data_IF_784141085177
#
_entry.id   IF_784141085177
#
_cell.length_a   1.000
_cell.length_b   1.000
_cell.length_c   1.000
_cell.angle_alpha   90.00
_cell.angle_beta   90.00
_cell.angle_gamma   90.00
#
_symmetry.space_group_name_H-M   'P 1'
#
loop_
_entity.id
_entity.type
_entity.pdbx_description
1 polymer ?
#
# COMPACT_ATOMS: atom_id res chain seq x y z
N UNK A 1 -23.25 39.56 -0.29
CA UNK A 1 -23.68 38.85 1.47
C UNK A 1 -24.64 37.63 1.66
N UNK A 2 -23.88 36.82 2.15
CA UNK A 2 -24.25 35.48 2.97
C UNK A 2 -24.36 34.55 2.14
N UNK A 3 -23.15 33.20 2.32
CA UNK A 3 -23.07 32.29 3.01
C UNK A 3 -24.30 30.91 2.63
N UNK A 4 -23.39 29.62 1.92
CA UNK A 4 -23.63 28.44 2.44
C UNK A 4 -22.44 27.56 2.02
N UNK A 5 -22.35 27.44 3.90
CA UNK A 5 -21.62 26.12 4.25
C UNK A 5 -22.18 24.72 3.74
N UNK A 6 -20.65 24.12 3.11
CA UNK A 6 -20.82 22.94 3.30
C UNK A 6 -19.99 21.98 3.75
N UNK A 7 -19.58 21.94 4.92
CA UNK A 7 -18.63 21.35 5.41
C UNK A 7 -19.11 19.46 5.31
N UNK A 8 -18.18 18.83 4.34
CA UNK A 8 -18.38 17.84 3.97
C UNK A 8 -16.98 16.62 5.09
N UNK A 9 -17.53 16.42 6.83
CA UNK A 9 -16.57 15.94 6.93
C UNK A 9 -16.81 13.91 6.40
N UNK A 10 -15.46 13.52 5.91
CA UNK A 10 -15.71 11.79 5.65
C UNK A 10 -14.80 11.38 7.02
N UNK A 11 -15.49 10.43 7.94
CA UNK A 11 -15.33 9.63 9.01
C UNK A 11 -15.27 8.59 8.58
N UNK A 12 -14.36 8.23 8.03
CA UNK A 12 -14.03 6.36 7.56
C UNK A 12 -14.22 5.12 8.69
N UNK A 13 -15.12 5.05 8.80
CA UNK A 13 -15.14 3.63 10.03
C UNK A 13 -15.01 2.32 9.68
N UNK A 14 -14.25 1.47 9.96
CA UNK A 14 -14.35 0.43 9.13
C UNK A 14 -16.00 -0.71 10.01
N UNK A 15 -16.33 -0.68 8.82
CA UNK A 15 -17.70 -1.53 8.95
C UNK A 15 -17.21 -3.66 9.31
N UNK A 16 -17.48 -4.05 10.57
CA UNK A 16 -17.32 -4.97 11.05
C UNK A 16 -17.94 -5.96 10.30
N UNK A 17 -17.23 -7.95 9.45
CA UNK A 17 -17.96 -8.71 8.89
C UNK A 17 -19.08 -9.13 9.38
N UNK A 18 -19.99 -9.33 9.03
CA UNK A 18 -21.58 -10.02 9.39
C UNK A 18 -20.93 -11.60 9.00
N UNK A 19 -20.35 -12.54 9.73
CA UNK A 19 -20.47 -13.62 9.96
C UNK A 19 -21.41 -14.48 11.11
N UNK A 20 -22.35 -15.36 10.68
CA UNK A 20 -23.12 -15.69 12.33
C UNK A 20 -22.20 -16.90 12.86
N UNK A 21 -21.97 -16.50 14.52
CA UNK A 21 -21.44 -17.09 15.29
C UNK A 21 -22.10 -18.13 16.14
N UNK A 22 -22.06 -19.58 15.69
CA UNK A 22 -22.73 -20.38 16.58
C UNK A 22 -22.38 -20.27 18.22
N UNK A 23 -23.38 -20.27 19.06
CA UNK A 23 -23.01 -20.56 20.50
C UNK A 23 -22.51 -21.99 20.89
N UNK A 24 -21.63 -21.83 21.88
CA UNK A 24 -21.23 -22.91 22.74
C UNK A 24 -21.50 -22.54 24.34
N UNK A 25 -21.75 -23.03 24.83
CA UNK A 25 -22.17 -23.05 26.43
C UNK A 25 -20.98 -22.64 27.29
N UNK A 26 -21.53 -21.52 28.00
CA UNK A 26 -20.97 -21.29 28.96
C UNK A 26 -20.79 -21.60 30.30
N UNK A 27 -19.32 -22.35 30.46
CA UNK A 27 -18.82 -22.88 32.13
C UNK A 27 -18.61 -21.75 33.25
N UNK A 28 -19.12 -21.69 34.00
CA UNK A 28 -18.17 -20.68 35.17
C UNK A 28 -17.65 -21.75 36.12
N UNK A 29 -16.43 -21.19 36.12
CA UNK A 29 -14.97 -21.06 37.42
C UNK A 29 -14.59 -19.61 37.02
N UNK A 30 -14.68 -18.99 38.30
CA UNK A 30 -13.67 -17.72 38.59
C UNK A 30 -12.29 -18.45 38.86
N UNK A 31 -11.71 -17.90 38.29
CA UNK A 31 -9.66 -18.31 38.92
C UNK A 31 -9.75 -17.03 40.06
N UNK A 32 -9.44 -17.70 41.04
CA UNK A 32 -8.82 -17.05 42.66
C UNK A 32 -7.57 -16.80 42.30
N UNK A 33 -7.84 -15.37 42.62
CA UNK A 33 -6.94 -14.50 42.85
C UNK A 33 -5.44 -14.63 44.12
N UNK A 34 -4.11 -14.67 43.58
CA UNK A 34 -3.23 -15.09 44.17
C UNK A 34 -2.41 -14.10 44.64
N UNK A 35 -2.12 -13.30 45.88
CA UNK A 35 -0.85 -12.18 46.01
C UNK A 35 0.30 -12.14 45.58
N UNK A 36 0.83 -11.07 45.59
CA UNK A 36 2.27 -10.45 44.71
C UNK A 36 3.12 -11.39 45.22
N UNK A 37 3.75 -11.83 44.36
CA UNK A 37 5.41 -12.23 44.36
C UNK A 37 5.85 -11.12 44.33
N UNK A 38 6.72 -10.89 45.79
CA UNK A 38 7.71 -9.71 46.32
C UNK A 38 9.03 -9.73 45.37
N UNK A 39 9.11 -8.73 44.43
CA UNK A 39 10.16 -9.13 43.21
C UNK A 39 11.20 -8.55 44.72
N UNK A 40 12.31 -9.36 44.40
CA UNK A 40 13.80 -8.85 44.93
C UNK A 40 14.22 -7.65 43.87
N UNK A 41 15.29 -6.89 45.00
CA UNK A 41 15.64 -5.57 44.25
C UNK A 41 16.73 -5.89 43.25
N UNK A 42 16.80 -5.43 41.70
CA UNK A 42 18.17 -5.65 40.96
C UNK A 42 18.97 -4.36 41.54
N UNK A 43 19.97 -4.63 42.20
CA UNK A 43 21.08 -3.70 42.13
C UNK A 43 21.53 -4.55 40.54
N UNK A 44 22.51 -3.01 39.84
CA UNK A 44 23.10 -2.91 38.94
C UNK A 44 22.93 -2.61 37.88
N UNK A 45 23.04 -0.91 38.16
CA UNK A 45 22.98 -0.02 36.84
C UNK A 45 23.81 -0.27 35.78
N UNK A 46 23.62 -1.49 34.87
CA UNK A 46 24.19 -1.31 33.34
C UNK A 46 24.07 -0.26 32.49
N UNK A 47 24.89 0.98 32.54
CA UNK A 47 25.46 2.26 31.80
C UNK A 47 24.79 1.57 30.37
N UNK A 48 23.74 1.95 29.98
CA UNK A 48 23.05 1.94 28.43
C UNK A 48 24.12 1.88 27.16
N UNK A 49 24.76 1.36 26.83
CA UNK A 49 25.43 1.78 25.82
C UNK A 49 24.67 3.06 25.15
N UNK A 50 25.52 4.14 24.42
CA UNK A 50 25.15 5.16 23.83
C UNK A 50 24.45 4.66 22.84
N UNK A 51 23.13 5.28 22.09
CA UNK A 51 23.13 4.81 20.59
C UNK A 51 24.07 5.05 19.84
N UNK A 52 23.98 4.27 18.90
CA UNK A 52 25.03 4.01 17.62
C UNK A 52 25.12 5.31 17.10
N UNK A 53 26.08 5.91 16.88
CA UNK A 53 26.36 7.31 16.33
C UNK A 53 25.95 7.41 15.41
N UNK A 54 25.03 8.20 14.57
CA UNK A 54 24.15 8.23 13.02
C UNK A 54 25.67 8.07 12.14
N UNK A 55 25.44 6.47 11.83
CA UNK A 55 26.14 6.50 10.43
C UNK A 55 27.13 7.92 9.71
N UNK A 56 27.86 8.35 9.49
CA UNK A 56 28.10 9.43 9.08
C UNK A 56 27.21 9.13 7.21
N UNK A 57 27.36 9.88 6.79
CA UNK A 57 26.46 10.28 5.68
C UNK A 57 27.49 9.55 4.60
N UNK A 58 26.83 8.38 3.79
CA UNK A 58 27.62 8.08 2.79
C UNK A 58 28.07 8.42 2.05
N UNK A 59 29.62 8.19 1.51
CA UNK A 59 29.90 9.52 0.02
C UNK A 59 29.12 9.21 -1.05
N UNK A 60 28.85 9.87 -1.53
CA UNK A 60 28.04 10.39 -2.75
C UNK A 60 28.28 8.79 -3.52
N UNK A 61 27.93 7.68 -3.49
CA UNK A 61 27.98 6.35 -4.54
C UNK A 61 28.64 6.95 -5.70
N UNK A 62 29.13 6.58 -6.50
CA UNK A 62 29.57 6.93 -8.05
C UNK A 62 28.32 6.35 -8.72
N UNK A 63 27.88 7.34 -9.35
CA UNK A 63 26.58 6.91 -10.54
C UNK A 63 26.77 5.90 -11.18
N UNK A 64 26.82 4.80 -10.54
CA UNK A 64 26.03 3.43 -11.29
C UNK A 64 24.96 3.83 -12.74
N UNK A 65 25.50 3.25 -13.36
CA UNK A 65 24.05 2.98 -14.66
C UNK A 65 22.72 2.40 -13.87
N UNK A 66 22.15 2.97 -13.78
CA UNK A 66 20.79 2.88 -13.17
C UNK A 66 20.24 1.59 -13.00
N UNK A 67 20.13 0.15 -12.51
CA UNK A 67 19.26 -0.82 -13.14
C UNK A 67 17.88 -0.64 -13.45
N UNK A 68 17.38 -1.23 -14.63
CA UNK A 68 15.47 -0.81 -14.93
C UNK A 68 14.89 -1.10 -13.24
N UNK A 69 14.21 -0.10 -13.52
CA UNK A 69 13.49 -0.37 -12.30
C UNK A 69 12.36 -1.67 -12.43
N UNK A 70 12.34 -2.43 -11.49
CA UNK A 70 11.38 -3.53 -10.90
C UNK A 70 9.89 -3.08 -11.33
N UNK A 71 9.38 -4.04 -12.01
CA UNK A 71 7.85 -3.59 -12.14
C UNK A 71 6.99 -4.47 -11.37
N UNK A 72 6.21 -3.07 -10.69
CA UNK A 72 4.98 -3.57 -9.83
C UNK A 72 3.36 -3.74 -10.09
N UNK A 73 2.83 -5.13 -9.77
CA UNK A 73 1.48 -5.47 -10.58
C UNK A 73 0.96 -4.93 -9.07
N UNK A 74 0.09 -4.28 -9.32
CA UNK A 74 -0.84 -3.15 -8.35
C UNK A 74 -2.46 -4.07 -8.89
N UNK A 75 -3.16 -4.77 -8.05
CA UNK A 75 -4.77 -4.91 -8.24
C UNK A 75 -5.46 -3.84 -8.10
N UNK A 76 -6.46 -3.61 -9.10
CA UNK A 76 -7.09 -2.23 -9.22
C UNK A 76 -8.49 -2.63 -8.99
N UNK A 77 -9.26 -3.47 -9.46
CA UNK A 77 -10.59 -4.36 -9.59
C UNK A 77 -10.19 -6.25 -9.83
N UNK A 78 -10.79 -6.80 -8.35
CA UNK A 78 -10.23 -7.88 -8.67
C UNK A 78 -11.87 -8.60 -9.01
N UNK A 79 -12.89 -8.22 -9.36
CA UNK A 79 -14.10 -8.85 -9.59
C UNK A 79 -14.66 -7.94 -10.47
N UNK A 80 -14.01 -7.50 -11.58
CA UNK A 80 -14.65 -6.73 -12.99
C UNK A 80 -16.27 -7.44 -13.77
N UNK A 81 -16.94 -6.96 -13.93
CA UNK A 81 -17.86 -6.96 -15.20
C UNK A 81 -17.90 -6.42 -16.16
N UNK A 82 -17.84 -4.80 -15.88
CA UNK A 82 -17.45 -3.99 -16.47
C UNK A 82 -16.42 -2.44 -16.29
N UNK A 83 -15.78 -1.92 -17.16
CA UNK A 83 -14.81 -0.58 -16.32
C UNK A 83 -14.71 0.20 -17.93
N UNK A 84 -14.14 1.68 -17.29
CA UNK A 84 -14.49 2.31 -18.41
C UNK A 84 -12.80 3.11 -17.86
N UNK A 85 -12.01 2.74 -18.76
CA UNK A 85 -10.54 3.55 -19.03
C UNK A 85 -10.49 5.00 -19.34
N UNK A 86 -10.18 5.92 -19.12
CA UNK A 86 -9.91 7.09 -20.09
C UNK A 86 -8.58 7.20 -20.40
N UNK A 87 -8.21 7.99 -21.53
CA UNK A 87 -6.83 8.09 -21.96
C UNK A 87 -6.74 9.41 -22.38
N UNK A 88 -5.80 9.59 -22.01
CA UNK A 88 -5.29 11.57 -22.25
C UNK A 88 -4.75 11.61 -23.72
N UNK A 89 -4.11 10.60 -24.32
CA UNK A 89 -3.23 10.64 -25.26
C UNK A 89 -3.54 8.91 -26.02
N UNK A 90 -2.28 8.58 -26.51
CA UNK A 90 -2.07 7.08 -27.66
C UNK A 90 -1.91 6.06 -26.61
N UNK A 91 -2.64 4.92 -26.93
CA UNK A 91 -2.58 4.00 -26.49
C UNK A 91 -2.41 2.76 -27.87
N UNK A 92 -1.36 1.92 -27.19
CA UNK A 92 -1.86 0.69 -27.44
C UNK A 92 -2.53 -0.66 -27.21
N UNK A 93 -3.33 -1.08 -27.37
CA UNK A 93 -3.85 -2.12 -27.12
C UNK A 93 -3.74 -3.43 -27.54
N UNK A 94 -3.46 -4.72 -27.15
CA UNK A 94 -3.19 -5.51 -27.43
C UNK A 94 -3.05 -6.99 -26.42
N UNK A 95 -2.88 -8.32 -26.95
CA UNK A 95 -3.33 -9.91 -26.13
C UNK A 95 -1.60 -9.98 -26.03
N UNK A 96 -1.25 -10.50 -24.64
CA UNK A 96 -0.17 -10.72 -24.44
C UNK A 96 0.88 -11.81 -25.07
N UNK A 97 0.26 -12.26 -26.18
CA UNK A 97 0.75 -12.84 -27.09
C UNK A 97 1.16 -12.09 -28.21
N UNK A 98 0.83 -10.72 -28.39
CA UNK A 98 0.94 -9.99 -29.33
C UNK A 98 0.37 -10.21 -30.58
N UNK A 99 -0.68 -11.35 -30.49
CA UNK A 99 -1.31 -11.78 -31.62
C UNK A 99 -2.62 -11.10 -32.37
N UNK A 100 -3.10 -10.19 -31.32
CA UNK A 100 -3.56 -9.18 -31.75
C UNK A 100 -3.48 -7.56 -31.34
N UNK A 101 -3.58 -7.00 -31.61
CA UNK A 101 -3.27 -5.33 -31.57
C UNK A 101 -3.55 -4.20 -32.57
N UNK A 102 -4.42 -3.18 -31.84
CA UNK A 102 -4.56 -2.14 -32.66
C UNK A 102 -4.29 -1.01 -31.76
N UNK A 103 -3.79 0.14 -32.36
CA UNK A 103 -3.92 1.44 -31.63
C UNK A 103 -5.16 2.86 -31.53
N UNK A 104 -5.11 3.62 -30.66
CA UNK A 104 -5.86 4.38 -30.34
C UNK A 104 -5.06 5.76 -30.35
N UNK A 105 -5.10 6.95 -31.59
CA UNK A 105 -4.36 7.91 -31.38
C UNK A 105 -4.47 9.03 -30.71
N UNK A 106 -5.94 9.37 -30.46
CA UNK A 106 -6.67 9.98 -29.69
C UNK A 106 -6.99 10.01 -28.74
N UNK A 107 -7.20 11.08 -27.58
CA UNK A 107 -7.65 11.22 -26.33
C UNK A 107 -8.66 9.98 -26.44
N UNK A 108 -9.19 9.57 -25.31
CA UNK A 108 -10.64 8.87 -25.27
C UNK A 108 -10.70 8.01 -24.49
N UNK A 109 -11.92 7.12 -24.54
CA UNK A 109 -12.29 5.79 -23.50
C UNK A 109 -12.19 4.91 -24.26
N UNK A 110 -11.67 3.61 -23.49
CA UNK A 110 -11.58 1.97 -24.12
C UNK A 110 -12.76 1.79 -22.93
N UNK A 111 -13.83 1.32 -23.25
CA UNK A 111 -14.66 0.37 -22.33
C UNK A 111 -14.17 -1.16 -22.23
N UNK A 112 -13.76 -2.03 -20.95
CA UNK A 112 -13.62 -3.23 -20.88
C UNK A 112 -14.91 -4.03 -20.42
N UNK A 113 -15.38 -5.37 -20.76
CA UNK A 113 -16.44 -6.06 -20.59
C UNK A 113 -16.15 -7.50 -20.58
N UNK A 114 -16.60 -8.11 -19.19
CA UNK A 114 -16.01 -9.67 -19.97
C UNK A 114 -17.29 -9.94 -20.78
N UNK A 115 -16.74 -11.30 -21.42
CA UNK A 115 -17.05 -12.06 -22.47
C UNK A 115 -17.68 -13.21 -22.80
N UNK A 116 -18.60 -13.78 -23.69
CA UNK A 116 -18.75 -15.43 -23.12
C UNK A 116 -17.15 -16.27 -23.64
N UNK A 117 -17.30 -17.21 -23.02
CA UNK A 117 -16.85 -18.33 -22.69
C UNK A 117 -15.01 -17.96 -21.86
N UNK A 118 -15.82 -17.12 -20.92
CA UNK A 118 -14.76 -16.22 -20.15
C UNK A 118 -13.82 -15.27 -20.20
N UNK A 119 -14.12 -15.17 -22.03
CA UNK A 119 -13.24 -14.05 -22.33
C UNK A 119 -13.29 -12.36 -21.65
N UNK A 120 -12.35 -11.73 -22.39
CA UNK A 120 -12.34 -10.25 -21.76
C UNK A 120 -12.20 -9.78 -23.20
N UNK A 121 -13.37 -8.24 -23.06
CA UNK A 121 -13.20 -7.16 -24.32
C UNK A 121 -12.58 -6.26 -24.35
N UNK A 122 -11.53 -5.41 -24.56
CA UNK A 122 -10.78 -4.27 -24.26
C UNK A 122 -11.16 -3.32 -25.36
N UNK A 123 -12.13 -2.04 -25.84
CA UNK A 123 -12.23 -1.66 -26.70
C UNK A 123 -13.03 -2.75 -28.08
N UNK A 124 -12.27 -2.74 -29.12
CA UNK A 124 -12.68 -3.69 -30.36
C UNK A 124 -11.84 -5.17 -30.31
N UNK A 125 -11.21 -5.44 -29.14
CA UNK A 125 -10.53 -6.47 -28.93
C UNK A 125 -11.11 -7.59 -28.02
N UNK A 126 -11.11 -8.47 -28.61
CA UNK A 126 -12.06 -9.85 -27.72
C UNK A 126 -10.83 -10.74 -27.99
N UNK A 127 -10.54 -11.44 -26.37
CA UNK A 127 -10.05 -12.76 -25.96
C UNK A 127 -9.74 -12.93 -25.25
N UNK A 128 -9.41 -14.54 -25.11
CA UNK A 128 -9.55 -15.80 -23.71
C UNK A 128 -8.22 -15.54 -23.03
N UNK A 129 -7.07 -14.36 -23.40
CA UNK A 129 -5.55 -14.67 -22.87
C UNK A 129 -5.78 -12.67 -22.31
N UNK A 130 -4.91 -12.37 -21.20
CA UNK A 130 -4.66 -11.17 -20.76
C UNK A 130 -4.81 -9.94 -22.01
N UNK A 131 -5.49 -9.13 -21.71
CA UNK A 131 -5.24 -7.77 -22.52
C UNK A 131 -4.69 -6.75 -22.31
N UNK A 132 -3.78 -6.10 -22.65
CA UNK A 132 -2.47 -4.30 -21.79
C UNK A 132 -3.21 -3.64 -22.69
N UNK A 133 -3.46 -2.67 -22.23
CA UNK A 133 -3.63 -1.33 -22.26
C UNK A 133 -2.39 -0.65 -22.04
N UNK A 134 -1.84 -0.01 -23.45
CA UNK A 134 -0.08 0.23 -22.67
C UNK A 134 -0.30 2.13 -22.97
N UNK A 135 0.09 2.94 -22.06
CA UNK A 135 -0.04 3.84 -22.61
C UNK A 135 1.34 4.15 -23.19
N UNK A 136 1.39 5.57 -24.46
CA UNK A 136 2.32 5.67 -24.96
C UNK A 136 2.63 7.31 -24.78
N UNK A 137 3.81 8.11 -24.79
CA UNK A 137 4.93 9.17 -24.98
C UNK A 137 4.10 10.04 -23.69
N UNK A 138 3.82 9.42 -22.63
CA UNK A 138 3.18 10.36 -21.11
C UNK A 138 1.96 10.31 -20.90
N UNK A 139 1.37 9.53 -21.78
CA UNK A 139 -0.48 9.58 -21.84
C UNK A 139 -0.34 8.97 -20.51
N UNK A 140 -1.60 9.58 -19.58
CA UNK A 140 -2.21 8.63 -18.42
C UNK A 140 -3.20 8.34 -18.82
N UNK A 141 -3.36 7.46 -17.92
CA UNK A 141 -4.78 6.37 -18.22
C UNK A 141 -5.32 7.06 -16.63
N UNK A 142 -6.49 6.70 -16.88
CA UNK A 142 -7.44 7.14 -15.79
C UNK A 142 -8.89 6.24 -15.82
N UNK A 143 -8.71 5.82 -14.44
CA UNK A 143 -10.08 5.11 -13.88
C UNK A 143 -10.21 5.00 -12.83
N UNK A 144 -11.43 4.83 -12.24
CA UNK A 144 -12.39 5.39 -10.93
C UNK A 144 -11.65 6.99 -10.08
N UNK A 145 -11.76 7.55 -10.87
CA UNK A 145 -10.90 9.28 -11.01
C UNK A 145 -9.48 9.06 -10.20
N UNK A 146 -8.46 7.79 -10.58
CA UNK A 146 -7.72 8.38 -10.09
C UNK A 146 -6.42 8.21 -11.71
N UNK A 147 -5.25 8.51 -11.29
CA UNK A 147 -4.56 8.92 -12.60
C UNK A 147 -3.25 7.94 -12.77
N UNK A 148 -3.41 7.13 -13.85
CA UNK A 148 -2.06 6.45 -13.83
C UNK A 148 -1.12 6.39 -14.73
N UNK A 149 0.17 6.10 -14.83
CA UNK A 149 0.94 6.04 -15.98
C UNK A 149 1.72 4.45 -16.59
N UNK A 150 1.63 3.89 -15.59
CA UNK A 150 1.78 2.28 -15.82
C UNK A 150 1.11 1.72 -16.71
N UNK A 151 1.14 1.13 -17.72
CA UNK A 151 0.24 -0.09 -18.51
C UNK A 151 -1.11 -0.84 -17.99
N UNK A 152 -2.51 -0.88 -18.11
CA UNK A 152 -3.45 -1.78 -17.62
C UNK A 152 -3.02 -3.31 -18.12
N UNK A 153 -3.60 -4.35 -17.22
CA UNK A 153 -3.65 -5.47 -17.57
C UNK A 153 -5.18 -6.13 -17.26
N UNK A 154 -5.66 -6.71 -18.17
CA UNK A 154 -7.12 -7.00 -17.96
C UNK A 154 -6.75 -8.68 -17.96
N UNK A 155 -6.55 -9.16 -16.95
CA UNK A 155 -6.89 -10.77 -17.10
C UNK A 155 -8.38 -11.39 -17.23
N UNK A 156 -8.74 -11.69 -18.26
CA UNK A 156 -9.98 -13.00 -18.19
C UNK A 156 -9.94 -13.64 -17.29
N UNK A 157 -11.76 -13.82 -16.97
CA UNK A 157 -12.24 -14.99 -16.32
C UNK A 157 -13.86 -14.95 -16.71
N UNK A 158 -14.37 -15.48 -15.41
CA UNK A 158 -16.05 -15.23 -15.66
C UNK A 158 -16.69 -13.57 -15.11
N UNK A 159 -15.90 -12.97 -14.08
CA UNK A 159 -15.56 -11.76 -13.76
C UNK A 159 -13.67 -11.66 -14.56
N UNK A 160 -13.11 -10.08 -14.34
CA UNK A 160 -12.23 -10.03 -14.58
C UNK A 160 -11.42 -9.22 -13.93
N UNK A 161 -10.01 -9.25 -13.79
CA UNK A 161 -9.05 -8.84 -13.06
C UNK A 161 -8.52 -7.16 -13.80
N UNK A 162 -8.44 -6.29 -13.11
CA UNK A 162 -8.07 -5.04 -13.90
C UNK A 162 -6.54 -4.93 -12.96
N UNK A 163 -5.57 -4.79 -13.29
CA UNK A 163 -4.42 -4.49 -13.13
C UNK A 163 -3.58 -3.77 -13.57
N UNK A 164 -2.62 -2.87 -12.63
CA UNK A 164 -1.35 -2.18 -13.38
C UNK A 164 -0.14 -2.42 -13.68
N UNK A 165 0.33 -2.50 -14.10
CA UNK A 165 1.90 -2.51 -14.08
C UNK A 165 2.75 -1.19 -14.52
N UNK A 166 3.23 -1.27 -13.48
CA UNK A 166 3.87 0.02 -13.03
C UNK A 166 5.24 -0.16 -12.61
N UNK A 167 6.51 0.78 -12.85
CA UNK A 167 7.50 1.17 -12.22
C UNK A 167 7.64 1.02 -11.23
N UNK A 168 8.55 0.45 -9.88
CA UNK A 168 8.35 0.27 -8.51
C UNK A 168 8.88 2.29 -7.58
N UNK A 169 9.56 3.12 -8.23
CA UNK A 169 9.84 4.43 -8.10
C UNK A 169 8.15 5.36 -8.15
N UNK A 170 7.70 4.81 -9.63
CA UNK A 170 6.24 5.75 -9.94
C UNK A 170 5.30 4.72 -9.34
N UNK A 171 5.11 3.79 -8.70
CA UNK A 171 4.62 3.25 -7.55
C UNK A 171 4.08 3.71 -6.34
N UNK A 172 5.55 4.31 -6.19
CA UNK A 172 5.92 5.13 -4.68
C UNK A 172 4.99 6.63 -5.06
N UNK A 173 5.30 7.13 -5.82
CA UNK A 173 4.46 8.39 -6.22
C UNK A 173 3.17 8.36 -5.91
N UNK A 174 1.88 7.21 -6.51
CA UNK A 174 1.03 6.89 -6.14
C UNK A 174 0.91 6.43 -4.69
N UNK A 175 1.30 6.02 -3.36
CA UNK A 175 1.24 5.14 -2.18
C UNK A 175 1.97 6.20 -1.64
N UNK A 176 2.48 7.46 -1.75
CA UNK A 176 2.97 8.32 0.11
C UNK A 176 2.06 9.19 0.00
N UNK A 177 1.41 9.96 -1.10
CA UNK A 177 0.73 10.89 -0.64
C UNK A 177 -0.96 10.61 0.06
N UNK A 178 -1.19 9.20 0.06
CA UNK A 178 -1.89 8.80 0.61
C UNK A 178 -2.02 8.04 2.11
N UNK A 179 -0.52 7.34 2.07
CA UNK A 179 -0.37 7.12 3.64
C UNK A 179 0.19 8.31 4.36
N UNK A 180 0.94 8.88 3.94
CA UNK A 180 1.04 10.07 4.64
C UNK A 180 0.92 11.88 3.97
N UNK A 181 0.91 12.69 4.58
CA UNK A 181 0.11 13.93 3.79
C UNK A 181 1.70 14.41 3.23
N UNK A 182 1.61 14.84 1.99
CA UNK A 182 2.83 15.05 1.25
C UNK A 182 3.59 16.35 1.60
N UNK A 183 3.23 17.35 2.34
CA UNK A 183 3.59 18.59 3.17
C UNK A 183 3.99 18.25 4.40
N UNK A 184 4.40 17.20 4.44
CA UNK A 184 5.11 16.72 6.42
C UNK A 184 6.91 16.87 5.47
N UNK A 185 7.59 16.84 6.63
CA UNK A 185 9.09 17.01 6.76
C UNK A 185 9.73 15.87 5.48
N UNK A 186 10.53 16.46 4.75
CA UNK A 186 11.01 16.05 3.71
C UNK A 186 11.47 14.41 4.01
N UNK A 187 12.33 14.30 5.17
CA UNK A 187 13.10 13.28 6.28
C UNK A 187 11.84 12.21 6.72
N UNK A 188 10.91 12.45 6.97
CA UNK A 188 9.36 12.16 7.34
C UNK A 188 9.04 11.41 5.83
N UNK A 189 9.09 12.24 4.91
CA UNK A 189 8.57 11.54 3.22
C UNK A 189 9.67 10.02 3.32
N UNK A 190 10.80 10.97 3.24
CA UNK A 190 11.99 9.48 2.84
C UNK A 190 12.07 8.05 3.42
N UNK A 191 11.63 8.31 5.04
CA UNK A 191 11.67 7.14 5.88
C UNK A 191 9.99 6.34 5.39
N UNK A 192 8.77 6.70 5.09
CA UNK A 192 8.10 6.38 4.45
C UNK A 192 8.70 5.83 3.08
N UNK A 193 9.13 6.71 1.96
CA UNK A 193 9.56 6.44 1.06
C UNK A 193 10.59 4.76 0.84
N UNK A 194 11.52 4.22 1.80
CA UNK A 194 12.23 3.16 2.05
C UNK A 194 11.18 2.69 2.86
N UNK A 195 10.41 2.89 3.56
CA UNK A 195 9.45 1.80 4.18
C UNK A 195 8.30 1.16 3.19
N UNK A 196 8.01 1.87 2.17
CA UNK A 196 6.78 1.53 1.31
C UNK A 196 7.64 0.31 0.42
N UNK A 197 9.15 1.36 -0.36
CA UNK A 197 9.40 0.57 -0.97
C UNK A 197 10.02 -0.75 -0.82
N UNK A 198 10.60 -1.39 0.49
CA UNK A 198 10.56 -2.26 1.06
C UNK A 198 9.41 -3.54 1.28
N UNK A 199 8.58 -3.03 1.61
CA UNK A 199 7.33 -3.71 1.91
C UNK A 199 7.44 -4.06 0.11
N UNK A 200 6.92 -3.26 -0.67
CA UNK A 200 6.52 -3.71 -1.89
C UNK A 200 7.58 -4.74 -2.57
N UNK A 201 8.75 -5.06 -2.23
CA UNK A 201 9.88 -5.58 -2.42
C UNK A 201 9.53 -6.99 -1.79
N UNK A 202 9.30 -6.62 -0.69
CA UNK A 202 9.04 -8.09 0.47
C UNK A 202 7.71 -8.84 -0.17
N UNK A 203 6.56 -7.84 -0.61
CA UNK A 203 5.30 -8.91 -1.32
C UNK A 203 5.69 -8.93 -2.67
N UNK A 204 6.28 -8.77 -3.55
CA UNK A 204 7.27 -9.08 -4.63
C UNK A 204 7.84 -10.54 -4.65
N UNK A 205 8.60 -10.69 -3.89
CA UNK A 205 9.31 -11.77 -3.24
C UNK A 205 8.81 -13.20 -2.73
N UNK A 206 7.53 -12.46 -1.92
CA UNK A 206 6.46 -13.48 -1.53
C UNK A 206 5.36 -14.02 -2.12
N UNK A 207 5.12 -13.19 -3.43
CA UNK A 207 3.98 -13.58 -4.06
C UNK A 207 4.42 -13.73 -5.85
N UNK A 208 5.40 -14.53 -5.77
CA UNK A 208 6.36 -14.84 -7.45
C UNK A 208 4.86 -15.32 -7.79
N UNK A 209 4.26 -16.57 -7.46
CA UNK A 209 3.07 -17.23 -8.34
C UNK A 209 2.05 -16.49 -8.39
N UNK A 210 1.59 -15.53 -7.91
CA UNK A 210 0.22 -14.88 -7.95
C UNK A 210 0.08 -13.98 -8.56
N UNK A 211 -1.28 -13.34 -9.64
CA UNK A 211 -0.99 -12.38 -10.10
C UNK A 211 -0.77 -11.30 -10.45
N UNK A 212 -1.07 -10.83 -9.10
CA UNK A 212 -0.15 -9.41 -9.01
C UNK A 212 0.43 -9.71 -7.72
N UNK A 213 0.86 -8.31 -7.30
CA UNK A 213 1.84 -8.39 -6.01
C UNK A 213 1.17 -7.13 -4.56
N UNK A 214 0.45 -6.32 -5.20
CA UNK A 214 -0.57 -5.96 -3.91
C UNK A 214 -1.79 -5.63 -4.36
N UNK A 215 -2.34 -5.32 -3.24
CA UNK A 215 -3.72 -4.37 -3.22
C UNK A 215 -3.26 -3.27 -3.54
N UNK A 216 -4.52 -2.31 -4.39
CA UNK A 216 -4.49 -1.16 -3.89
C UNK A 216 -5.27 -0.29 -2.65
N UNK A 217 -5.28 -0.76 -1.87
CA UNK A 217 -6.28 -0.59 -0.97
C UNK A 217 -5.38 -1.04 0.56
N UNK A 218 -6.09 -0.77 1.85
CA UNK A 218 -5.54 -1.19 3.11
C UNK A 218 -5.03 -2.73 3.15
N UNK A 219 -5.31 -3.37 2.19
CA UNK A 219 -4.84 -4.94 2.78
C UNK A 219 -3.36 -4.83 2.15
N UNK A 220 -2.80 -4.23 1.28
CA UNK A 220 -1.16 -3.88 1.55
C UNK A 220 -1.07 -2.20 1.86
N UNK A 221 -1.28 -1.28 0.61
CA UNK A 221 -0.79 -0.04 0.96
C UNK A 221 -2.00 0.89 0.14
N UNK A 222 -2.54 1.82 0.79
CA UNK A 222 -3.01 2.74 -0.30
C UNK A 222 -2.75 2.91 -1.12
N UNK A 223 -2.91 2.72 -2.70
CA UNK A 223 -2.39 3.25 -3.69
C UNK A 223 -3.66 3.87 -4.59
N UNK A 224 -3.21 5.05 -5.40
CA UNK A 224 -4.24 5.84 -6.53
C UNK A 224 -3.68 5.98 -7.36
N UNK A 225 -2.20 5.41 -8.01
CA UNK A 225 -1.89 6.04 -9.39
C UNK A 225 -0.54 6.73 -8.72
N UNK A 226 0.08 6.51 -9.58
CA UNK A 226 1.66 7.36 -9.77
C UNK A 226 1.28 8.44 -11.07
N UNK A 227 -0.26 8.76 -11.31
CA UNK A 227 -0.05 10.34 -12.16
C UNK A 227 -0.21 11.57 -11.76
N UNK A 228 -0.72 11.42 -10.52
CA UNK A 228 -0.63 12.89 -9.59
C UNK A 228 1.21 12.80 -8.84
N UNK A 229 1.37 13.39 -9.10
CA UNK A 229 2.69 13.91 -9.03
C UNK A 229 3.06 14.68 -7.70
N UNK A 230 3.14 15.03 -6.52
CA UNK A 230 3.72 15.90 -5.47
C UNK A 230 5.40 16.05 -5.19
N UNK A 231 5.65 17.35 -5.21
CA UNK A 231 7.12 17.69 -5.68
C UNK A 231 7.58 17.02 -4.52
N UNK A 232 7.45 17.11 -3.08
CA UNK A 232 7.96 16.68 -1.87
C UNK A 232 7.98 15.18 -1.53
N UNK A 233 7.44 14.80 -2.54
CA UNK A 233 7.04 13.39 -2.58
C UNK A 233 7.90 12.81 -3.72
N UNK A 234 7.84 13.14 -4.81
CA UNK A 234 8.60 13.19 -5.90
C UNK A 234 10.47 12.87 -5.32
N UNK A 235 10.64 14.38 -4.49
CA UNK A 235 11.94 14.54 -4.29
C UNK A 235 12.55 13.14 -2.98
N UNK A 236 11.66 13.17 -1.96
CA UNK A 236 12.06 12.14 -1.44
C UNK A 236 11.97 10.73 -1.49
N UNK A 237 11.28 10.13 -2.66
CA UNK A 237 11.44 8.64 -3.30
C UNK A 237 12.32 9.00 -4.54
N UNK A 238 13.13 10.18 -5.32
CA UNK A 238 14.19 10.17 -6.07
C UNK A 238 15.60 9.99 -5.44
N UNK A 239 15.37 10.77 -3.98
CA UNK A 239 16.57 10.79 -2.97
C UNK A 239 16.61 9.24 -1.97
N UNK A 240 15.84 9.06 -1.82
CA UNK A 240 15.56 7.59 -1.71
C UNK A 240 16.12 6.23 -2.65
N UNK A 241 16.11 6.72 -3.75
CA UNK A 241 15.67 5.29 -4.83
C UNK A 241 17.03 4.18 -4.25
N UNK A 242 16.55 3.23 -4.71
CA UNK A 242 16.93 1.60 -4.03
C UNK A 242 17.39 1.72 -3.21
N UNK A 243 16.97 2.87 -1.93
CA UNK A 243 16.91 2.67 -0.50
C UNK A 243 16.13 1.29 0.55
N UNK A 244 16.43 0.42 0.81
CA UNK A 244 15.54 -0.71 1.32
C UNK A 244 15.90 -0.83 3.13
N UNK A 245 15.08 -1.17 3.99
CA UNK A 245 15.46 -2.04 4.83
C UNK A 245 15.55 -3.46 4.84
N UNK A 246 16.52 -3.84 5.47
CA UNK A 246 17.32 -5.38 5.85
C UNK A 246 17.11 -5.92 7.25
N UNK A 247 17.48 -6.79 7.37
CA UNK A 247 17.97 -7.63 9.32
C UNK A 247 18.38 -8.93 8.91
N UNK A 248 19.19 -8.79 9.05
CA UNK A 248 20.49 -10.23 8.72
C UNK A 248 20.45 -10.19 6.97
N UNK A 249 20.36 -9.29 6.26
CA UNK A 249 20.68 -9.23 5.28
C UNK A 249 19.43 -9.75 4.21
N UNK A 250 18.30 -9.53 5.07
CA UNK A 250 16.87 -10.04 4.76
C UNK A 250 16.11 -8.83 4.68
N UNK A 251 15.21 -8.63 3.43
CA UNK A 251 13.66 -8.12 3.63
C UNK A 251 12.85 -8.34 4.69
N UNK A 252 12.19 -7.53 5.26
CA UNK A 252 10.77 -7.93 6.16
C UNK A 252 10.02 -7.05 6.01
N UNK A 253 8.56 -7.18 5.88
CA UNK A 253 7.12 -6.48 6.17
C UNK A 253 7.56 -5.38 6.88
N UNK A 254 7.77 -4.12 6.31
CA UNK A 254 7.91 -2.82 7.07
C UNK A 254 6.49 -2.10 7.13
N UNK A 255 5.59 -2.50 8.29
CA UNK A 255 4.07 -2.05 8.43
C UNK A 255 4.42 -0.39 9.19
N UNK A 256 3.74 0.01 8.60
CA UNK A 256 3.40 1.48 9.40
C UNK A 256 1.73 1.70 9.59
N UNK A 257 2.01 3.21 10.33
CA UNK A 257 0.31 3.13 10.79
C UNK A 257 0.45 4.56 11.40
N UNK A 258 -0.51 5.43 11.73
CA UNK A 258 -0.98 6.87 11.52
C UNK A 258 -0.55 7.46 13.02
N UNK A 259 -0.73 6.73 14.10
CA UNK A 259 -0.48 7.07 15.28
C UNK A 259 0.05 5.69 16.43
N UNK A 260 1.00 5.87 17.38
CA UNK A 260 0.96 4.61 17.80
C UNK A 260 0.54 4.48 19.57
N UNK A 261 0.03 6.13 20.14
CA UNK A 261 -0.73 5.96 21.17
C UNK A 261 0.41 5.86 22.33
N UNK A 262 1.77 5.46 21.97
CA UNK A 262 2.44 5.52 22.77
C UNK A 262 3.76 4.16 22.86
N UNK A 263 3.53 3.65 22.54
CA UNK A 263 4.46 2.47 21.93
C UNK A 263 3.70 1.70 20.53
N UNK A 264 4.88 1.05 19.72
CA UNK A 264 4.37 -0.08 18.46
C UNK A 264 4.51 -1.00 19.48
N UNK A 265 3.43 -2.35 18.51
CA UNK A 265 3.15 -3.33 18.80
C UNK A 265 4.06 -4.27 19.00
N UNK A 266 4.17 -5.04 18.82
CA UNK A 266 4.80 -6.53 18.40
C UNK A 266 4.39 -7.34 17.60
N UNK A 267 4.99 -7.73 16.13
CA UNK A 267 3.74 -7.79 15.15
C UNK A 267 2.87 -9.13 15.45
N UNK A 268 3.75 -10.29 15.67
CA UNK A 268 3.06 -11.37 16.27
C UNK A 268 1.61 -11.04 17.61
N UNK A 269 1.42 -10.13 17.75
CA UNK A 269 0.07 -9.79 18.83
C UNK A 269 -1.22 -9.92 17.46
N UNK A 270 -1.24 -9.29 16.13
CA UNK A 270 -2.01 -9.43 15.23
C UNK A 270 -1.60 -10.19 13.95
N UNK A 271 -0.25 -10.76 13.65
CA UNK A 271 -0.09 -11.45 13.01
C UNK A 271 0.87 -12.69 13.35
N UNK A 272 0.47 -13.99 13.84
CA UNK A 272 1.11 -14.81 14.66
C UNK A 272 2.22 -15.76 13.55
N UNK A 273 2.09 -15.67 12.65
CA UNK A 273 2.91 -15.97 11.48
C UNK A 273 4.24 -15.21 10.99
N UNK A 274 3.75 -13.85 11.28
CA UNK A 274 5.08 -13.12 11.45
C UNK A 274 6.28 -13.67 11.85
N UNK A 275 7.65 -13.03 11.27
CA UNK A 275 9.06 -13.82 11.84
C UNK A 275 9.13 -12.86 13.47
N UNK A 276 9.65 -13.49 14.25
CA UNK A 276 10.21 -12.35 15.74
C UNK A 276 11.75 -12.08 15.43
N UNK A 277 11.68 -10.62 14.77
CA UNK A 277 12.68 -10.43 14.92
C UNK A 277 12.45 -8.63 15.22
N UNK A 278 13.71 -8.34 16.14
CA UNK A 278 13.84 -7.38 16.55
C UNK A 278 12.98 -6.09 16.02
N UNK A 279 13.46 -5.78 14.53
CA UNK A 279 12.30 -4.63 14.16
C UNK A 279 11.34 -4.74 14.02
N UNK A 280 10.70 -5.85 14.72
CA UNK A 280 9.03 -5.86 14.68
C UNK A 280 8.94 -6.62 16.32
N UNK A 281 9.05 -5.66 17.17
CA UNK A 281 9.28 -6.01 18.54
C UNK A 281 8.20 -5.10 19.41
N UNK A 282 7.86 -4.08 18.49
CA UNK A 282 7.37 -2.78 19.32
C UNK A 282 8.74 -2.20 19.86
N UNK A 283 8.29 -0.56 20.43
CA UNK A 283 9.40 0.16 20.68
C UNK A 283 8.10 1.30 21.45
N UNK A 284 8.89 1.96 22.19
CA UNK A 284 8.03 3.33 23.42
C UNK A 284 8.26 4.28 22.23
N UNK A 285 7.24 4.89 21.92
CA UNK A 285 6.62 6.04 20.71
C UNK A 285 7.02 7.49 21.26
N UNK A 286 7.92 8.49 21.98
CA UNK A 286 7.69 9.58 22.64
C UNK A 286 7.04 10.72 21.48
N UNK A 287 7.12 10.58 20.32
CA UNK A 287 6.84 11.70 19.47
C UNK A 287 5.27 11.76 19.12
N UNK A 288 4.20 10.97 19.24
CA UNK A 288 3.06 10.98 18.56
C UNK A 288 1.90 11.59 19.66
N UNK A 289 2.54 12.27 20.56
CA UNK A 289 1.39 12.74 21.52
C UNK A 289 1.11 14.02 21.25
N UNK A 290 1.61 14.43 19.88
CA UNK A 290 0.72 15.87 19.52
C UNK A 290 -0.31 15.55 18.37
N UNK A 291 -0.33 14.37 17.62
CA UNK A 291 -1.02 14.20 17.19
C UNK A 291 -3.04 13.96 17.83
N UNK A 292 -3.54 14.47 16.83
CA UNK A 292 -5.10 14.37 16.90
C UNK A 292 -5.63 13.39 17.31
N UNK A 293 -5.39 12.10 16.48
CA UNK A 293 -5.40 10.78 17.05
C UNK A 293 -4.34 9.72 17.92
N UNK A 294 -3.96 10.88 18.96
CA UNK A 294 -3.49 9.93 20.53
C UNK A 294 -4.24 9.59 21.39
N UNK A 295 -4.98 10.82 21.53
CA UNK A 295 -6.39 9.95 22.40
C UNK A 295 -7.89 10.35 21.24
N UNK A 296 -8.29 9.71 21.79
CA UNK A 296 -9.85 9.78 21.07
C UNK A 296 -10.81 9.18 22.35
N UNK A 297 -12.28 9.81 22.33
CA UNK A 297 -13.70 9.41 22.89
C UNK A 297 -14.41 9.09 21.83
N UNK A 298 -15.33 7.96 21.78
CA UNK A 298 -16.48 7.96 21.31
C UNK A 298 -17.62 6.97 22.06
N UNK A 299 -18.86 8.15 22.01
CA UNK A 299 -19.85 7.75 22.59
C UNK A 299 -20.88 6.83 21.78
N UNK A 300 -20.87 5.67 22.72
CA UNK A 300 -21.68 5.02 21.73
C UNK A 300 -23.17 4.89 22.51
N UNK A 301 -24.45 5.44 21.56
CA UNK A 301 -25.53 5.07 21.57
C UNK A 301 -25.94 3.64 21.45
N UNK A 302 -26.96 3.06 22.49
CA UNK A 302 -27.72 2.25 21.92
C UNK A 302 -28.73 2.43 20.96
N UNK A 303 -28.90 1.77 19.62
CA UNK A 303 -30.07 2.18 18.78
C UNK A 303 -30.87 1.66 19.47
N UNK A 304 -31.88 2.32 19.61
CA UNK A 304 -33.89 2.02 19.88
C UNK A 304 -33.86 1.08 18.67
#
# INVERSE_FOLDING_TARGET
MILFCVGMLLAGCAVPSTQPRKSAPVSSTAPTYQPAVTLGTPSVLTELEPAPQTPAKPAPAKKATPKPDKIVRVLLLEEGKSAYVKHSGRVNIYTQDGSKKYKISAAGTVSIKTHRNNQVQAGTLVAAQPIIIEPVGGTILEWDKNKYTGKFVVLPGKTFMLLEYVPLEQYLYGVLPYEMHHTWALEALKAQAVAARTYTLKSIEKKVEEPFDLYNDVRSQVYKGGGQVYDNVKQAVDQTRGEVLSYKGELFFTYYHGNCGGATDHVQIWNKKAPNIKPLSGATCKFDSHSKSYNFKQDLSNAA
#
